data_IF_760810067124
#
_entry.id   IF_760810067124
#
_cell.length_a   1.000
_cell.length_b   1.000
_cell.length_c   1.000
_cell.angle_alpha   90.00
_cell.angle_beta   90.00
_cell.angle_gamma   90.00
#
_symmetry.space_group_name_H-M   'P 1'
#
loop_
_entity.id
_entity.type
_entity.pdbx_description
1 polymer ?
#
# COMPACT_ATOMS: atom_id res chain seq x y z
N UNK A 1 28.85 -10.45 -65.49
CA UNK A 1 27.58 -11.00 -64.81
C UNK A 1 27.85 -12.36 -64.26
N UNK A 2 27.74 -12.79 -63.51
CA UNK A 2 27.92 -14.41 -63.32
C UNK A 2 26.00 -14.62 -62.95
N UNK A 3 25.77 -15.87 -63.27
CA UNK A 3 24.33 -16.03 -63.12
C UNK A 3 24.00 -16.08 -61.73
N UNK A 4 22.73 -16.58 -61.74
CA UNK A 4 21.31 -16.49 -61.00
C UNK A 4 21.50 -18.02 -60.09
N UNK A 5 22.24 -18.57 -59.65
CA UNK A 5 22.29 -19.98 -59.08
C UNK A 5 20.88 -20.26 -58.11
N UNK A 6 19.79 -21.02 -58.78
CA UNK A 6 18.33 -21.60 -58.75
C UNK A 6 18.73 -22.28 -57.63
N UNK A 7 18.07 -22.09 -56.68
CA UNK A 7 18.04 -22.63 -55.33
C UNK A 7 17.35 -24.23 -55.52
N UNK A 8 17.77 -25.16 -55.36
CA UNK A 8 16.93 -26.62 -55.77
C UNK A 8 15.71 -26.37 -54.92
N UNK A 9 14.40 -27.04 -55.33
CA UNK A 9 13.57 -26.29 -54.47
C UNK A 9 13.98 -27.45 -53.51
N UNK A 10 13.04 -27.73 -52.21
CA UNK A 10 13.04 -28.49 -50.96
C UNK A 10 11.91 -29.49 -51.48
N UNK A 11 12.55 -30.36 -51.70
CA UNK A 11 11.80 -32.03 -52.16
C UNK A 11 11.02 -32.66 -51.12
N UNK A 12 9.54 -32.28 -51.47
CA UNK A 12 8.38 -32.89 -50.07
C UNK A 12 9.15 -34.12 -49.92
N UNK A 13 9.46 -34.61 -48.67
CA UNK A 13 9.35 -36.22 -48.51
C UNK A 13 8.38 -36.83 -48.69
N UNK A 14 8.82 -38.05 -49.38
CA UNK A 14 7.29 -38.89 -50.07
C UNK A 14 7.12 -39.69 -48.52
N UNK A 15 5.60 -39.35 -48.32
CA UNK A 15 5.27 -40.22 -47.10
C UNK A 15 4.44 -39.38 -46.29
N UNK A 16 4.19 -38.17 -46.33
CA UNK A 16 3.31 -37.29 -45.47
C UNK A 16 1.62 -37.56 -45.28
N UNK A 17 1.25 -38.75 -44.85
CA UNK A 17 -0.08 -38.81 -45.28
C UNK A 17 -0.71 -38.18 -44.37
N UNK A 18 -0.44 -37.01 -44.12
CA UNK A 18 -1.77 -35.94 -43.67
C UNK A 18 -2.46 -35.03 -44.98
N UNK A 19 -3.29 -35.46 -44.70
CA UNK A 19 -4.35 -34.75 -45.74
C UNK A 19 -4.67 -33.44 -45.44
N UNK A 20 -5.16 -32.61 -46.59
CA UNK A 20 -5.18 -31.54 -45.82
C UNK A 20 -5.66 -30.95 -45.03
N UNK A 21 -4.77 -30.17 -43.66
CA UNK A 21 -5.01 -29.68 -42.53
C UNK A 21 -6.31 -28.96 -42.18
N UNK A 22 -7.39 -29.70 -41.81
CA UNK A 22 -8.52 -29.68 -41.85
C UNK A 22 -8.32 -28.78 -41.12
N UNK A 23 -8.92 -27.17 -41.01
CA UNK A 23 -8.00 -25.94 -40.40
C UNK A 23 -8.59 -26.12 -38.61
N UNK A 24 -7.71 -25.79 -37.74
CA UNK A 24 -7.88 -26.14 -36.23
C UNK A 24 -9.48 -25.49 -35.62
N UNK A 25 -10.37 -24.89 -36.89
CA UNK A 25 -11.60 -24.96 -36.21
C UNK A 25 -12.35 -25.97 -35.84
N UNK A 26 -12.47 -27.60 -37.16
CA UNK A 26 -13.23 -28.07 -36.89
C UNK A 26 -13.30 -29.39 -36.06
N UNK A 27 -11.96 -29.26 -34.84
CA UNK A 27 -11.86 -30.05 -34.39
C UNK A 27 -12.15 -30.44 -32.95
N UNK A 28 -11.73 -28.83 -32.54
CA UNK A 28 -12.75 -28.29 -31.22
C UNK A 28 -13.82 -27.87 -30.98
N UNK A 29 -15.28 -27.55 -32.01
CA UNK A 29 -16.08 -27.39 -32.45
C UNK A 29 -17.54 -27.97 -31.17
N UNK A 30 -16.99 -29.09 -30.93
CA UNK A 30 -17.75 -29.73 -29.71
C UNK A 30 -16.95 -29.73 -28.42
N UNK A 31 -16.36 -28.94 -28.15
CA UNK A 31 -15.36 -28.51 -26.94
C UNK A 31 -15.70 -27.35 -26.41
N UNK A 32 -16.55 -26.88 -27.52
CA UNK A 32 -16.92 -25.18 -27.07
C UNK A 32 -18.26 -25.28 -27.27
N UNK A 33 -19.26 -26.37 -27.46
CA UNK A 33 -20.55 -26.42 -27.51
C UNK A 33 -20.75 -26.43 -26.30
N UNK A 34 -21.27 -25.40 -25.23
CA UNK A 34 -21.87 -25.30 -23.95
C UNK A 34 -21.31 -24.29 -22.97
N UNK A 35 -19.98 -23.85 -23.78
CA UNK A 35 -19.25 -22.74 -22.73
C UNK A 35 -19.58 -21.48 -23.02
N UNK A 36 -20.77 -21.07 -23.25
CA UNK A 36 -21.79 -19.98 -23.90
C UNK A 36 -20.94 -18.44 -24.73
N UNK A 37 -21.49 -17.93 -24.38
CA UNK A 37 -20.33 -16.49 -25.58
C UNK A 37 -19.52 -16.15 -24.65
N UNK A 38 -18.59 -15.61 -25.59
CA UNK A 38 -17.03 -15.96 -24.73
C UNK A 38 -17.27 -14.45 -23.90
N UNK A 39 -16.54 -14.41 -22.42
CA UNK A 39 -17.08 -13.08 -21.52
C UNK A 39 -16.16 -12.32 -22.27
N UNK A 40 -16.28 -11.29 -21.98
CA UNK A 40 -15.52 -9.54 -21.78
C UNK A 40 -14.67 -9.56 -21.39
N UNK A 41 -13.73 -8.64 -22.11
CA UNK A 41 -12.20 -8.87 -21.60
C UNK A 41 -11.99 -8.62 -20.51
N UNK A 42 -12.47 -7.77 -19.78
CA UNK A 42 -12.41 -7.33 -18.26
C UNK A 42 -12.85 -8.74 -17.16
N UNK A 43 -13.78 -9.59 -17.31
CA UNK A 43 -14.50 -10.90 -17.09
C UNK A 43 -13.22 -12.04 -17.34
N UNK A 44 -12.30 -11.73 -18.14
CA UNK A 44 -10.95 -13.04 -18.53
C UNK A 44 -10.26 -13.20 -17.70
N UNK A 45 -9.93 -14.04 -17.04
CA UNK A 45 -8.79 -14.57 -15.93
C UNK A 45 -7.52 -14.48 -16.92
N UNK A 46 -6.49 -13.66 -15.65
CA UNK A 46 -5.35 -13.31 -17.21
C UNK A 46 -5.40 -11.41 -18.45
N UNK A 47 -6.37 -11.49 -18.44
CA UNK A 47 -6.46 -10.69 -19.46
C UNK A 47 -6.19 -9.23 -19.01
N UNK A 48 -5.03 -8.52 -19.79
CA UNK A 48 -5.00 -6.88 -18.75
C UNK A 48 -6.12 -6.36 -18.52
N UNK A 49 -7.01 -5.88 -19.40
CA UNK A 49 -8.58 -5.44 -18.82
C UNK A 49 -9.07 -6.16 -17.30
N UNK A 50 -8.64 -7.41 -17.29
CA UNK A 50 -9.31 -7.52 -16.09
C UNK A 50 -8.18 -7.23 -14.96
N UNK A 51 -7.03 -7.46 -15.39
CA UNK A 51 -5.97 -7.48 -14.56
C UNK A 51 -6.06 -5.39 -13.95
N UNK A 52 -6.57 -4.50 -14.57
CA UNK A 52 -6.76 -3.46 -14.18
C UNK A 52 -7.96 -2.46 -13.40
N UNK A 53 -9.26 -3.72 -14.10
CA UNK A 53 -10.41 -3.77 -13.08
C UNK A 53 -9.87 -3.89 -12.06
N UNK A 54 -9.02 -5.29 -11.58
CA UNK A 54 -9.32 -5.73 -10.10
C UNK A 54 -8.13 -4.90 -9.50
N UNK A 55 -7.07 -4.50 -10.04
CA UNK A 55 -6.44 -3.06 -9.61
C UNK A 55 -6.83 -2.17 -8.94
N UNK A 56 -8.00 -1.25 -9.90
CA UNK A 56 -8.61 -0.25 -9.61
C UNK A 56 -9.81 -0.80 -8.68
N UNK A 57 -10.30 -1.70 -8.58
CA UNK A 57 -11.53 -2.15 -7.69
C UNK A 57 -11.02 -1.76 -6.22
N UNK A 58 -9.66 -3.27 -6.39
CA UNK A 58 -8.91 -3.18 -4.96
C UNK A 58 -8.09 -1.37 -4.33
N UNK A 59 -8.03 -0.43 -5.24
CA UNK A 59 -7.74 0.82 -5.09
C UNK A 59 -8.66 0.96 -4.42
N UNK A 60 -9.80 1.30 -5.05
CA UNK A 60 -10.73 2.04 -5.10
C UNK A 60 -11.94 1.07 -3.04
N UNK A 61 -11.47 -0.15 -2.87
CA UNK A 61 -11.58 -0.73 -1.49
C UNK A 61 -10.57 -0.53 -0.21
N UNK A 62 -9.47 0.11 -0.44
CA UNK A 62 -8.90 0.64 0.39
C UNK A 62 -9.19 2.15 1.18
N UNK A 63 -9.32 1.75 2.12
CA UNK A 63 -9.62 3.15 3.27
C UNK A 63 -8.93 4.33 3.04
N UNK A 64 -9.98 5.44 2.50
CA UNK A 64 -9.30 6.86 2.46
C UNK A 64 -8.82 7.36 3.59
N UNK A 65 -7.21 8.33 3.36
CA UNK A 65 -6.83 8.48 4.34
C UNK A 65 -7.07 9.00 5.87
N UNK A 66 -8.14 9.82 4.98
CA UNK A 66 -9.35 10.26 6.35
C UNK A 66 -10.10 9.29 7.04
N UNK A 67 -10.78 7.79 6.48
CA UNK A 67 -11.38 6.98 7.40
C UNK A 67 -10.15 6.14 7.97
N UNK A 68 -8.96 6.42 7.71
CA UNK A 68 -7.92 5.87 8.76
C UNK A 68 -7.59 6.93 9.95
N UNK A 69 -7.10 7.79 9.69
CA UNK A 69 -7.34 8.85 10.68
C UNK A 69 -8.35 8.73 11.77
N UNK A 70 -9.45 8.62 11.18
CA UNK A 70 -10.68 8.78 12.66
C UNK A 70 -10.93 7.54 12.80
N UNK A 71 -10.44 6.21 12.40
CA UNK A 71 -10.20 5.20 13.12
C UNK A 71 -9.04 5.32 14.32
N UNK A 72 -8.27 5.45 13.78
CA UNK A 72 -6.48 5.94 15.05
C UNK A 72 -7.11 6.91 15.82
N UNK A 73 -8.00 8.56 15.38
CA UNK A 73 -8.73 9.05 17.03
C UNK A 73 -9.22 8.41 17.47
N UNK A 74 -9.87 7.21 17.29
CA UNK A 74 -10.72 6.48 18.46
C UNK A 74 -9.74 5.38 19.62
N UNK A 75 -8.64 5.02 18.69
CA UNK A 75 -7.80 4.44 19.70
C UNK A 75 -6.64 5.89 20.49
N UNK A 76 -6.70 7.09 20.24
CA UNK A 76 -6.18 7.47 20.92
C UNK A 76 -7.17 8.20 21.95
N UNK A 77 -7.88 8.18 22.50
CA UNK A 77 -8.89 8.51 23.12
C UNK A 77 -8.27 9.67 23.71
N UNK A 78 -8.23 11.07 24.10
CA UNK A 78 -7.98 11.44 25.05
C UNK A 78 -8.84 12.12 25.83
N UNK A 79 -8.50 12.03 27.47
CA UNK A 79 -9.66 12.27 28.19
C UNK A 79 -10.31 13.74 28.35
N UNK A 80 -11.20 14.18 28.70
CA UNK A 80 -11.94 15.41 28.90
C UNK A 80 -10.96 16.36 30.09
N UNK A 81 -10.23 16.89 29.53
CA UNK A 81 -9.18 18.34 30.41
C UNK A 81 -8.01 17.95 29.88
N UNK A 82 -7.51 16.93 29.18
CA UNK A 82 -6.08 16.81 28.97
C UNK A 82 -5.98 17.49 27.15
N UNK A 83 -5.35 17.96 27.13
CA UNK A 83 -4.56 18.69 25.73
C UNK A 83 -3.49 17.97 25.09
N UNK A 84 -3.49 17.84 23.24
CA UNK A 84 -1.98 17.35 23.17
C UNK A 84 -1.46 18.63 22.61
N UNK A 85 -0.06 18.46 22.90
CA UNK A 85 1.17 19.50 22.52
C UNK A 85 1.66 18.47 22.12
N UNK A 86 2.31 18.87 20.75
CA UNK A 86 3.03 18.67 19.18
C UNK A 86 4.25 19.19 19.22
N UNK A 87 5.07 18.83 18.44
CA UNK A 87 6.11 19.47 17.77
C UNK A 87 7.48 19.45 18.85
N UNK A 88 8.59 19.25 18.44
CA UNK A 88 9.84 18.97 19.32
C UNK A 88 10.67 20.33 19.88
N UNK A 89 10.13 21.30 19.66
CA UNK A 89 10.40 22.47 20.35
C UNK A 89 9.83 22.55 21.79
N UNK A 90 7.94 23.02 21.08
CA UNK A 90 6.85 22.76 22.28
C UNK A 90 7.46 21.67 23.15
N UNK A 91 7.01 20.59 22.60
CA UNK A 91 7.43 19.68 23.79
C UNK A 91 8.48 19.34 24.85
N UNK A 92 9.75 19.86 24.25
CA UNK A 92 10.99 20.45 25.12
C UNK A 92 11.17 21.23 26.01
N UNK A 93 10.13 22.37 25.74
CA UNK A 93 9.94 23.33 26.36
C UNK A 93 9.16 23.33 27.70
N UNK A 94 7.57 22.29 27.37
CA UNK A 94 6.87 22.15 28.55
C UNK A 94 7.26 20.82 29.55
N UNK A 95 8.58 20.31 28.97
CA UNK A 95 9.10 19.32 30.01
C UNK A 95 10.58 19.97 30.77
N UNK A 96 10.46 21.36 30.19
CA UNK A 96 11.53 22.19 30.98
C UNK A 96 11.13 22.97 32.32
N UNK A 97 9.40 23.49 31.81
CA UNK A 97 8.44 24.16 32.46
C UNK A 97 7.89 23.10 33.54
N UNK A 98 8.36 22.30 33.57
CA UNK A 98 7.45 21.22 34.42
C UNK A 98 5.97 21.19 34.12
N UNK A 99 5.93 21.14 33.44
CA UNK A 99 4.22 20.61 32.79
C UNK A 99 4.04 19.20 33.34
N UNK A 100 2.58 18.76 33.80
CA UNK A 100 2.59 17.28 33.86
C UNK A 100 2.24 16.44 32.49
N UNK A 101 3.08 15.65 32.74
CA UNK A 101 2.68 14.64 30.93
C UNK A 101 2.18 13.55 31.44
N UNK A 102 1.19 13.13 31.03
CA UNK A 102 0.84 12.11 31.23
C UNK A 102 0.52 10.53 30.43
N UNK A 103 0.96 10.96 28.82
CA UNK A 103 1.47 10.16 28.25
C UNK A 103 2.64 11.02 27.33
N UNK A 104 3.07 10.29 26.65
CA UNK A 104 4.34 10.62 25.24
C UNK A 104 4.34 9.61 24.11
N UNK A 105 3.68 10.22 23.06
CA UNK A 105 3.57 10.05 21.90
C UNK A 105 4.86 9.90 21.23
N UNK A 106 5.72 9.17 20.34
CA UNK A 106 7.02 9.32 19.95
C UNK A 106 7.42 8.61 18.74
N UNK A 107 7.72 8.97 17.50
CA UNK A 107 7.68 8.50 16.44
C UNK A 107 9.16 8.43 16.39
N UNK A 108 9.79 6.75 15.69
CA UNK A 108 11.21 5.94 15.74
C UNK A 108 11.66 7.10 15.54
N UNK A 109 11.70 7.64 14.41
CA UNK A 109 12.41 8.85 13.48
C UNK A 109 12.62 9.94 14.66
N UNK A 110 12.42 10.37 15.71
CA UNK A 110 12.56 11.15 16.70
C UNK A 110 13.14 10.94 17.87
N UNK A 111 13.99 9.39 18.03
CA UNK A 111 14.26 9.10 19.03
C UNK A 111 15.63 9.26 19.37
N UNK A 112 16.18 9.86 18.14
CA UNK A 112 17.48 9.89 17.95
C UNK A 112 18.07 11.42 18.78
N UNK A 113 17.09 12.62 18.64
CA UNK A 113 17.05 13.77 19.09
C UNK A 113 17.15 14.14 20.27
N UNK A 114 18.54 14.70 20.84
CA UNK A 114 18.93 15.22 22.14
C UNK A 114 17.91 16.17 22.75
N UNK A 115 17.13 17.05 22.18
CA UNK A 115 16.23 17.17 22.66
C UNK A 115 14.90 16.92 23.53
N UNK A 116 14.46 15.61 22.65
CA UNK A 116 13.92 14.60 23.48
C UNK A 116 14.44 13.95 24.80
N UNK A 117 15.38 14.07 24.50
CA UNK A 117 15.85 13.16 25.99
C UNK A 117 15.52 13.82 27.09
N UNK A 118 14.89 14.93 27.68
CA UNK A 118 14.82 15.85 28.71
C UNK A 118 13.17 15.23 28.44
N UNK A 119 12.51 15.37 27.55
CA UNK A 119 11.12 15.25 27.58
C UNK A 119 11.09 13.31 28.00
N UNK A 120 11.83 12.45 27.78
CA UNK A 120 11.59 11.05 27.85
C UNK A 120 11.96 10.95 29.80
N UNK A 121 13.46 11.23 30.03
CA UNK A 121 13.55 11.28 31.52
C UNK A 121 12.54 12.28 32.17
N UNK A 122 11.97 13.51 32.06
CA UNK A 122 10.38 14.09 32.70
C UNK A 122 9.42 12.80 33.14
N UNK A 123 8.79 12.43 31.42
CA UNK A 123 8.30 11.40 31.50
C UNK A 123 8.52 9.96 32.60
N UNK A 124 9.52 9.10 32.55
CA UNK A 124 9.78 8.41 33.88
C UNK A 124 9.53 8.99 35.01
N UNK A 125 10.46 10.27 35.88
CA UNK A 125 9.83 10.84 36.70
C UNK A 125 8.70 10.78 36.97
N UNK A 126 7.54 10.88 36.14
CA UNK A 126 6.13 11.34 36.36
C UNK A 126 5.30 9.59 35.98
N UNK A 127 5.92 8.55 35.94
CA UNK A 127 6.04 7.69 35.65
C UNK A 127 4.87 7.33 34.31
N UNK A 128 4.87 8.55 33.88
CA UNK A 128 4.15 8.33 32.20
C UNK A 128 4.80 7.93 31.58
N UNK A 129 4.22 6.70 30.84
CA UNK A 129 4.20 6.10 29.29
C UNK A 129 4.83 6.64 28.15
N UNK A 130 6.08 5.94 27.66
CA UNK A 130 6.73 6.53 26.37
C UNK A 130 6.09 5.46 25.61
N UNK A 131 5.38 5.86 24.10
CA UNK A 131 4.49 4.93 23.26
C UNK A 131 5.38 4.92 21.94
N UNK A 132 5.54 4.10 21.21
CA UNK A 132 5.83 4.54 19.94
C UNK A 132 4.76 4.27 19.17
N UNK A 133 5.03 5.41 18.09
CA UNK A 133 4.21 5.57 17.55
C UNK A 133 4.49 5.58 15.63
N UNK A 134 3.22 5.43 14.98
CA UNK A 134 3.46 5.96 13.52
C UNK A 134 3.42 7.39 13.25
N UNK A 135 3.54 7.81 11.99
CA UNK A 135 3.34 9.34 11.36
C UNK A 135 2.02 9.50 11.84
N UNK A 136 1.32 8.85 11.10
CA UNK A 136 0.34 8.33 10.88
C UNK A 136 -1.22 8.56 12.29
N UNK A 137 -0.41 7.69 13.39
CA UNK A 137 -0.78 7.77 14.24
C UNK A 137 -0.92 9.62 14.65
N UNK A 138 0.02 9.70 14.83
CA UNK A 138 0.35 11.58 15.48
C UNK A 138 -0.02 12.48 14.66
N UNK A 139 -0.63 11.90 12.90
CA UNK A 139 -1.57 12.63 12.35
C UNK A 139 -2.94 12.85 12.45
N UNK A 140 -3.65 11.48 13.31
CA UNK A 140 -4.66 11.58 13.53
C UNK A 140 -4.56 12.02 15.23
N UNK A 141 -3.71 12.22 15.94
CA UNK A 141 -3.89 12.45 17.71
C UNK A 141 -3.56 13.85 17.49
N UNK A 142 -3.05 14.81 16.38
CA UNK A 142 -3.11 16.51 16.53
C UNK A 142 -3.68 17.02 15.01
N UNK A 143 -4.63 16.29 14.32
CA UNK A 143 -5.53 16.68 14.20
C UNK A 143 -4.59 17.15 12.80
N UNK A 144 -3.44 16.37 12.16
CA UNK A 144 -2.72 16.78 10.69
C UNK A 144 -1.80 18.12 11.87
N UNK A 145 -1.51 18.41 12.75
CA UNK A 145 -0.74 19.75 13.16
C UNK A 145 0.83 19.15 12.77
N UNK A 146 1.74 20.21 12.58
CA UNK A 146 3.44 19.81 12.67
C UNK A 146 3.55 19.06 13.50
N UNK A 147 3.75 17.97 14.16
CA UNK A 147 4.11 16.85 15.38
C UNK A 147 5.23 17.07 15.16
N UNK A 148 6.15 17.20 13.83
CA UNK A 148 7.97 16.32 13.89
C UNK A 148 8.24 15.26 15.21
N UNK A 149 7.24 14.38 14.86
CA UNK A 149 7.50 13.05 15.26
C UNK A 149 7.41 13.11 16.95
N UNK A 150 6.35 13.75 17.68
CA UNK A 150 6.61 13.92 19.19
C UNK A 150 5.24 14.30 19.39
N UNK A 151 4.56 14.26 20.44
CA UNK A 151 3.45 14.89 20.81
C UNK A 151 3.05 14.30 22.44
N UNK A 152 3.10 15.00 23.39
CA UNK A 152 2.42 15.04 24.91
C UNK A 152 1.01 15.38 25.21
N UNK A 153 0.83 14.16 26.23
CA UNK A 153 -0.59 15.02 26.29
C UNK A 153 -0.64 15.13 28.22
#
# INVERSE_FOLDING_TARGET
MPGNEQYPGAKRRPGSKKGPTKGSGGQRRKGLEGRGPTPRAENRVGHPKARAKARAEARAAQPTRAKQLEKLKRRFEVPEGHEILCGRNAVAEAARASVPITRVFMAVSAQSDERLGAVVRRAALLGAPVLETTKLDLDALTDSAAHQGVAIE
#
